data_IF_368434598418
#
_entry.id   IF_368434598418
#
_cell.length_a   1.000
_cell.length_b   1.000
_cell.length_c   1.000
_cell.angle_alpha   90.00
_cell.angle_beta   90.00
_cell.angle_gamma   90.00
#
_symmetry.space_group_name_H-M   'P 1'
#
loop_
_entity.id
_entity.type
_entity.pdbx_description
1 polymer ?
#
# COMPACT_ATOMS: atom_id res chain seq x y z
N UNK A 1 23.92 -12.34 -2.54
CA UNK A 1 23.00 -11.83 -3.70
C UNK A 1 22.14 -10.92 -3.37
N UNK A 2 21.97 -10.30 -4.60
CA UNK A 2 21.15 -8.90 -5.16
C UNK A 2 19.86 -9.57 -4.44
N UNK A 3 18.73 -8.54 -3.82
CA UNK A 3 17.63 -9.04 -3.31
C UNK A 3 16.38 -7.79 -4.58
N UNK A 4 16.89 -7.47 -5.68
CA UNK A 4 16.04 -6.45 -6.46
C UNK A 4 14.74 -7.16 -6.99
N UNK A 5 14.88 -8.83 -6.56
CA UNK A 5 13.44 -9.12 -7.63
C UNK A 5 13.19 -9.85 -6.68
N UNK A 6 13.29 -9.66 -5.13
CA UNK A 6 12.42 -10.72 -4.51
C UNK A 6 11.78 -9.95 -3.96
N UNK A 7 10.16 -10.22 -4.01
CA UNK A 7 8.61 -10.32 -3.30
C UNK A 7 9.39 -9.67 -1.83
N UNK A 8 8.74 -8.61 -1.44
CA UNK A 8 8.87 -7.92 -0.06
C UNK A 8 7.54 -8.18 0.73
N UNK A 9 8.05 -9.35 2.17
CA UNK A 9 6.39 -9.79 2.81
C UNK A 9 6.53 -9.02 3.71
N UNK A 10 5.77 -8.56 4.66
CA UNK A 10 5.23 -8.48 6.05
C UNK A 10 6.59 -8.49 6.81
N UNK A 11 6.83 -9.93 7.52
CA UNK A 11 7.81 -10.17 7.61
C UNK A 11 9.48 -9.97 7.41
N UNK A 12 9.45 -10.12 5.94
CA UNK A 12 10.84 -9.31 5.93
C UNK A 12 11.21 -7.78 6.27
N UNK A 13 9.69 -7.14 5.67
CA UNK A 13 9.86 -5.93 6.19
C UNK A 13 9.94 -5.45 7.69
N UNK A 14 9.22 -5.80 8.42
CA UNK A 14 9.17 -6.30 9.96
C UNK A 14 10.82 -6.42 11.00
N UNK A 15 11.14 -7.57 10.28
CA UNK A 15 12.89 -7.93 10.57
C UNK A 15 13.69 -6.80 10.47
N UNK A 16 13.31 -6.17 9.26
CA UNK A 16 13.79 -5.05 8.85
C UNK A 16 14.05 -3.93 9.44
N UNK A 17 13.04 -3.94 10.21
CA UNK A 17 12.12 -2.70 11.57
C UNK A 17 13.07 -3.02 12.67
N UNK A 18 13.03 -3.97 12.77
CA UNK A 18 13.42 -4.66 14.08
C UNK A 18 15.28 -5.09 13.90
N UNK A 19 15.80 -4.85 13.36
CA UNK A 19 17.27 -4.65 12.68
C UNK A 19 17.85 -3.09 12.91
N UNK A 20 16.80 -2.33 12.95
CA UNK A 20 16.85 -1.23 13.06
C UNK A 20 16.46 -0.41 14.66
N UNK A 21 16.58 -1.33 15.23
CA UNK A 21 15.61 -1.22 16.93
C UNK A 21 14.24 -0.91 17.18
N UNK A 22 13.71 -0.27 15.75
CA UNK A 22 12.29 -0.11 15.73
C UNK A 22 11.07 -0.79 16.40
N UNK A 23 9.83 -0.66 16.78
CA UNK A 23 9.05 -1.07 16.92
C UNK A 23 7.62 -0.42 16.05
N UNK A 24 7.86 0.15 15.13
CA UNK A 24 7.23 0.45 14.32
C UNK A 24 6.32 -0.19 13.30
N UNK A 25 5.14 0.10 13.38
CA UNK A 25 4.17 -1.30 12.46
C UNK A 25 4.46 -0.94 10.82
N UNK A 26 5.03 -2.20 10.19
CA UNK A 26 5.10 -2.30 8.75
C UNK A 26 3.87 -1.91 8.30
N UNK A 27 2.40 -2.40 8.46
CA UNK A 27 1.22 -2.52 7.70
C UNK A 27 0.86 -0.50 8.27
N UNK A 28 1.07 -0.41 9.11
CA UNK A 28 0.96 1.48 9.00
C UNK A 28 1.69 2.41 8.07
N UNK A 29 2.98 1.91 8.15
CA UNK A 29 4.07 2.92 7.01
C UNK A 29 3.73 2.34 5.65
N UNK A 30 3.08 1.01 5.24
CA UNK A 30 2.55 0.75 4.07
C UNK A 30 1.27 1.43 3.53
N UNK A 31 0.48 1.85 4.72
CA UNK A 31 -0.82 2.87 4.67
C UNK A 31 -0.37 3.93 3.97
N UNK A 32 0.72 4.61 4.78
CA UNK A 32 1.70 6.15 4.49
C UNK A 32 1.72 5.67 3.22
N UNK A 33 2.84 4.96 2.49
CA UNK A 33 3.11 4.54 1.27
C UNK A 33 2.22 4.80 0.48
N UNK A 34 1.28 3.79 0.20
CA UNK A 34 0.19 3.98 -0.55
C UNK A 34 -0.32 5.05 -0.79
N UNK A 35 -0.86 6.05 -0.20
CA UNK A 35 -1.27 6.95 0.12
C UNK A 35 -0.11 7.83 -0.91
N UNK A 36 0.99 8.07 -0.07
CA UNK A 36 1.67 9.14 -0.58
C UNK A 36 2.03 8.34 -2.11
N UNK A 37 2.14 7.59 -2.24
CA UNK A 37 2.82 7.58 -4.16
C UNK A 37 1.28 7.57 -4.67
N UNK A 38 0.20 7.20 -4.03
CA UNK A 38 -1.40 8.09 -5.07
C UNK A 38 -1.33 9.74 -4.91
N UNK A 39 -0.85 10.23 -3.66
CA UNK A 39 -0.97 11.65 -3.30
C UNK A 39 0.00 13.02 -3.95
N UNK A 40 1.71 12.05 -4.25
CA UNK A 40 2.80 12.69 -4.19
C UNK A 40 3.48 12.08 -5.22
N UNK A 41 4.42 13.15 -5.64
CA UNK A 41 5.64 12.75 -6.62
C UNK A 41 6.78 11.60 -5.86
N UNK A 42 6.37 11.00 -4.69
CA UNK A 42 7.05 10.68 -3.97
C UNK A 42 8.39 9.69 -4.53
N UNK A 43 9.67 10.47 -4.81
CA UNK A 43 10.70 9.57 -5.49
C UNK A 43 11.28 7.99 -4.09
N UNK A 44 12.58 7.32 -4.81
CA UNK A 44 12.86 6.43 -4.37
C UNK A 44 13.76 7.14 -3.28
N UNK A 45 14.41 8.09 -3.02
CA UNK A 45 14.96 9.02 -1.93
C UNK A 45 14.41 9.35 -1.35
N UNK A 46 13.43 10.07 -1.39
CA UNK A 46 12.51 10.54 -1.01
C UNK A 46 11.46 9.71 0.78
N UNK A 47 11.40 8.59 -0.36
CA UNK A 47 10.88 6.88 0.56
C UNK A 47 11.50 6.84 1.28
N UNK A 48 12.99 6.45 1.37
CA UNK A 48 14.11 6.36 2.05
C UNK A 48 14.51 6.84 3.56
N UNK A 49 14.40 8.28 2.98
CA UNK A 49 14.48 9.07 4.05
C UNK A 49 13.16 9.54 4.89
N UNK A 50 11.96 9.34 4.54
CA UNK A 50 10.82 9.08 5.35
C UNK A 50 10.79 7.57 5.88
N UNK A 51 10.95 6.95 5.46
CA UNK A 51 10.83 5.24 6.34
C UNK A 51 12.24 5.79 7.59
N UNK A 52 13.52 6.16 7.12
CA UNK A 52 14.41 6.01 8.09
C UNK A 52 14.44 7.04 9.41
N UNK A 53 13.63 8.18 9.16
CA UNK A 53 13.20 9.15 10.15
C UNK A 53 11.85 8.81 10.69
N UNK A 54 11.06 7.42 10.32
CA UNK A 54 10.07 7.09 11.14
C UNK A 54 10.74 5.93 11.82
N UNK A 55 11.78 5.11 12.13
CA UNK A 55 12.88 3.78 12.32
C UNK A 55 13.70 4.72 13.29
N UNK A 56 14.33 6.09 13.34
CA UNK A 56 14.91 6.64 14.36
C UNK A 56 15.76 6.30 13.51
N UNK A 57 16.17 6.37 12.95
CA UNK A 57 17.90 6.39 11.94
C UNK A 57 18.31 7.12 11.45
N UNK A 58 19.53 7.69 10.35
CA UNK A 58 19.33 8.47 9.81
C UNK A 58 19.68 7.94 8.30
N UNK A 59 20.28 6.79 7.82
CA UNK A 59 20.49 5.92 7.12
C UNK A 59 19.84 4.51 7.75
N UNK A 60 19.54 3.83 6.44
CA UNK A 60 19.53 2.06 6.38
C UNK A 60 21.22 1.81 6.98
N UNK A 61 20.80 0.31 7.56
CA UNK A 61 22.36 -0.23 8.20
C UNK A 61 23.02 -0.49 7.67
N UNK A 62 22.37 -1.46 6.12
CA UNK A 62 23.68 -1.88 5.41
C UNK A 62 22.77 -1.99 3.73
N UNK A 63 23.49 -2.32 2.75
CA UNK A 63 22.61 -1.81 1.18
C UNK A 63 21.79 -3.37 1.36
N UNK A 64 21.60 -4.38 1.93
CA UNK A 64 20.70 -4.76 2.42
C UNK A 64 19.41 -4.24 2.34
N UNK A 65 19.23 -4.16 3.70
CA UNK A 65 18.14 -3.37 4.80
C UNK A 65 17.54 -2.26 3.44
N UNK A 66 18.55 -1.39 2.65
CA UNK A 66 18.44 -0.31 1.78
C UNK A 66 17.75 -1.37 0.41
N UNK A 67 17.99 -2.03 0.10
CA UNK A 67 17.19 -2.96 -1.04
C UNK A 67 16.13 -3.19 -0.91
N UNK A 68 15.78 -3.69 0.86
CA UNK A 68 14.51 -4.11 0.91
C UNK A 68 13.43 -2.91 1.27
N UNK A 69 13.80 -1.75 1.66
CA UNK A 69 12.86 -0.95 1.65
C UNK A 69 12.78 -0.22 0.90
N UNK A 70 13.57 -0.19 -0.18
CA UNK A 70 13.53 0.54 -1.91
C UNK A 70 12.51 -0.25 -2.83
N UNK A 71 12.87 -1.96 -2.78
CA UNK A 71 11.79 -2.62 -3.39
C UNK A 71 11.06 -3.12 -2.94
N UNK A 72 10.65 -2.65 -1.71
CA UNK A 72 9.18 -2.42 -0.81
C UNK A 72 8.25 -1.09 -2.15
N UNK A 73 8.91 0.03 -1.50
CA UNK A 73 8.04 0.82 -2.43
C UNK A 73 8.14 0.86 -4.14
N UNK A 74 9.08 0.18 -4.53
CA UNK A 74 9.02 -0.53 -5.97
C UNK A 74 7.89 -1.54 -6.01
N UNK A 75 7.91 -2.20 -5.41
CA UNK A 75 6.73 -3.23 -5.34
C UNK A 75 4.97 -2.73 -5.26
N UNK A 76 4.91 -1.76 -4.49
CA UNK A 76 3.97 -0.74 -3.82
C UNK A 76 3.55 -0.17 -5.55
N UNK A 77 4.32 0.56 -5.60
CA UNK A 77 4.36 1.18 -6.98
C UNK A 77 3.38 0.81 -8.30
N UNK A 78 4.34 -0.50 -8.23
CA UNK A 78 4.29 -1.05 -9.65
C UNK A 78 2.91 -2.20 -9.76
N UNK A 79 2.47 -2.65 -8.21
CA UNK A 79 1.10 -3.16 -8.10
C UNK A 79 -0.08 -1.94 -7.96
N UNK A 80 -0.12 -0.87 -7.58
CA UNK A 80 -0.83 0.01 -7.47
C UNK A 80 -1.17 0.88 -8.87
N UNK A 81 0.53 0.70 -9.60
CA UNK A 81 -0.26 1.04 -10.95
C UNK A 81 -0.44 0.61 -12.47
N UNK A 82 0.09 -0.93 -11.99
CA UNK A 82 -0.51 -2.16 -12.65
C UNK A 82 -1.95 -2.27 -13.65
N UNK A 83 -2.13 -2.76 -14.41
CA UNK A 83 -3.13 -3.35 -14.94
C UNK A 83 -4.38 -4.50 -14.58
N UNK A 84 -3.54 -5.55 -13.79
CA UNK A 84 -3.73 -6.48 -13.01
C UNK A 84 -4.44 -6.19 -12.21
N UNK A 85 -5.08 -5.15 -11.46
CA UNK A 85 -5.73 -5.29 -10.16
C UNK A 85 -5.02 -5.72 -9.23
N UNK A 86 -3.81 -6.23 -9.04
CA UNK A 86 -3.33 -6.93 -8.16
C UNK A 86 -2.64 -6.84 -6.34
N UNK A 87 -2.78 -5.30 -7.08
CA UNK A 87 -2.57 -4.39 -5.46
C UNK A 87 -2.97 -5.27 -4.23
N UNK A 88 -1.79 -5.69 -3.73
CA UNK A 88 -2.72 -6.30 -1.94
C UNK A 88 -1.60 -5.16 -0.98
N UNK A 89 -2.61 -4.71 0.10
CA UNK A 89 -1.59 -4.24 1.26
C UNK A 89 -0.65 -5.27 2.24
N UNK A 90 0.46 -4.85 2.51
CA UNK A 90 1.62 -4.99 3.48
C UNK A 90 0.58 -5.53 4.61
N UNK A 91 0.28 -6.82 5.03
CA UNK A 91 -0.58 -6.92 5.98
C UNK A 91 0.18 -8.18 6.30
N UNK A 92 -0.19 -8.99 8.14
CA UNK A 92 0.47 -10.21 8.71
C UNK A 92 -0.35 -10.88 7.63
N UNK A 93 0.26 -11.76 7.47
CA UNK A 93 -0.22 -13.49 6.69
C UNK A 93 -0.93 -14.26 7.24
N UNK A 94 -1.32 -15.44 7.43
CA UNK A 94 -1.96 -16.51 7.28
C UNK A 94 -1.09 -17.44 8.64
N UNK A 95 0.17 -16.96 8.57
CA UNK A 95 0.95 -17.61 9.64
C UNK A 95 1.02 -16.52 11.31
N UNK A 96 0.14 -15.33 10.95
CA UNK A 96 -0.46 -14.71 12.54
C UNK A 96 -1.82 -14.92 12.91
N UNK A 97 -2.31 -14.65 14.08
CA UNK A 97 -3.42 -14.86 14.34
C UNK A 97 -4.22 -13.70 13.72
N UNK A 98 -5.45 -14.38 13.53
CA UNK A 98 -6.67 -13.12 13.34
C UNK A 98 -7.00 -11.94 13.73
N UNK A 99 -6.87 -11.87 14.78
CA UNK A 99 -6.46 -10.47 15.91
C UNK A 99 -5.56 -9.77 15.17
N UNK A 100 -4.12 -10.42 14.77
CA UNK A 100 -3.27 -9.78 14.32
C UNK A 100 -2.69 -9.19 13.03
N UNK A 101 -3.29 -9.81 12.46
CA UNK A 101 -4.22 -9.42 11.21
C UNK A 101 -5.26 -8.06 10.74
N UNK A 102 -5.73 -8.59 11.95
CA UNK A 102 -7.23 -7.17 11.97
C UNK A 102 -6.36 -6.39 12.36
N UNK A 103 -5.85 -6.00 13.09
CA UNK A 103 -4.75 -4.86 14.25
C UNK A 103 -3.65 -4.46 12.42
N UNK A 104 -3.02 -4.91 12.17
CA UNK A 104 -2.63 -4.82 10.78
C UNK A 104 -3.20 -4.27 9.85
N UNK A 105 -4.57 -4.59 9.36
CA UNK A 105 -4.95 -3.45 8.78
C UNK A 105 -6.08 -2.04 9.13
N UNK A 106 -6.22 -2.29 10.74
CA UNK A 106 -6.73 -1.09 11.28
C UNK A 106 -5.19 -0.21 11.14
N UNK A 107 -4.35 -0.65 11.25
CA UNK A 107 -2.71 0.19 11.31
C UNK A 107 -2.36 0.91 9.77
N UNK A 108 -2.72 0.05 9.40
CA UNK A 108 -2.74 0.33 7.85
C UNK A 108 -3.68 1.15 6.71
N UNK A 109 -5.00 1.31 7.94
CA UNK A 109 -5.44 2.06 7.26
C UNK A 109 -5.34 3.36 7.96
N UNK A 110 -5.08 3.48 9.48
CA UNK A 110 -4.55 4.28 9.94
C UNK A 110 -3.28 5.47 9.08
N UNK A 111 -2.38 4.70 9.19
CA UNK A 111 -1.02 5.51 7.87
C UNK A 111 -1.80 5.66 6.58
N UNK A 112 -2.42 5.35 6.15
CA UNK A 112 -3.23 5.47 4.71
C UNK A 112 -3.95 7.12 5.02
N UNK A 113 -4.92 6.97 6.05
CA UNK A 113 -5.99 8.31 6.18
C UNK A 113 -4.98 9.55 6.44
N UNK A 114 -3.82 9.07 7.75
CA UNK A 114 -3.03 10.03 7.90
C UNK A 114 -2.52 10.78 6.81
N UNK A 115 -2.15 10.25 5.75
CA UNK A 115 -0.97 10.84 4.62
C UNK A 115 -2.42 11.73 4.05
N UNK A 116 -3.66 11.37 3.68
CA UNK A 116 -4.76 11.84 3.22
C UNK A 116 -5.43 12.98 3.97
N UNK A 117 -5.05 13.37 5.20
CA UNK A 117 -5.58 14.47 6.10
C UNK A 117 -4.09 15.32 6.32
N UNK A 118 -3.23 14.89 5.95
CA UNK A 118 -1.92 15.52 6.01
C UNK A 118 -1.80 16.56 4.22
N UNK A 119 -2.47 15.68 3.37
CA UNK A 119 -2.72 16.57 2.04
C UNK A 119 -3.88 17.28 2.00
N UNK A 120 -4.28 17.39 3.56
CA UNK A 120 -6.20 18.44 3.18
C UNK A 120 -6.62 18.34 2.28
N UNK A 121 -7.64 19.71 2.35
CA UNK A 121 -8.60 19.63 1.44
C UNK A 121 -8.23 19.42 -0.47
N UNK A 122 -6.93 19.97 -0.01
CA UNK A 122 -7.16 20.66 -1.47
C UNK A 122 -6.89 19.28 -2.67
N UNK A 123 -6.25 18.23 -2.64
CA UNK A 123 -7.01 17.20 -3.76
C UNK A 123 -8.05 16.19 -3.67
N UNK A 124 -8.87 16.81 -2.53
CA UNK A 124 -10.23 16.14 -2.03
C UNK A 124 -11.17 16.52 -2.95
N UNK A 125 -10.85 18.23 -3.34
CA UNK A 125 -12.18 18.29 -3.86
C UNK A 125 -12.28 18.06 -5.79
N UNK A 126 -10.76 17.20 -5.95
CA UNK A 126 -11.11 17.15 -7.32
C UNK A 126 -11.73 15.53 -7.72
N UNK A 127 -11.83 14.59 -6.25
CA UNK A 127 -12.41 13.27 -5.89
C UNK A 127 -13.63 13.15 -6.75
N UNK A 128 -13.61 11.84 -7.32
CA UNK A 128 -15.31 11.32 -7.25
C UNK A 128 -16.27 10.81 -6.35
N UNK A 129 -17.40 11.15 -6.13
CA UNK A 129 -18.04 10.41 -4.97
C UNK A 129 -17.97 8.87 -4.42
N UNK A 130 -17.47 8.64 -5.55
CA UNK A 130 -17.45 6.72 -5.21
C UNK A 130 -15.84 6.68 -4.37
N UNK A 131 -14.57 7.54 -4.81
CA UNK A 131 -13.42 7.52 -4.00
C UNK A 131 -13.85 8.79 -2.97
N UNK A 132 -14.46 9.42 -2.42
CA UNK A 132 -14.71 10.12 -1.16
C UNK A 132 -15.62 8.92 -0.07
N UNK A 133 -16.73 8.49 -1.08
CA UNK A 133 -17.61 6.91 -0.01
C UNK A 133 -16.67 6.15 0.27
N UNK A 134 -15.70 5.77 -0.48
CA UNK A 134 -14.66 4.64 -0.05
C UNK A 134 -13.88 5.05 1.18
N UNK A 135 -13.17 6.42 0.78
CA UNK A 135 -12.35 6.81 1.87
C UNK A 135 -13.13 7.14 3.32
N UNK A 136 -13.93 7.47 3.04
CA UNK A 136 -15.18 8.08 4.11
C UNK A 136 -15.18 6.65 5.00
N UNK A 137 -15.38 5.47 4.48
CA UNK A 137 -16.02 4.08 5.23
C UNK A 137 -14.41 3.61 5.90
N UNK A 138 -13.49 4.04 4.95
CA UNK A 138 -12.03 3.50 5.80
C UNK A 138 -12.11 4.10 7.63
N UNK A 139 -12.75 5.23 7.46
CA UNK A 139 -12.66 5.88 8.98
C UNK A 139 -13.32 4.76 10.03
N UNK A 140 -14.52 4.07 9.56
CA UNK A 140 -14.77 2.68 10.26
C UNK A 140 -14.37 1.79 10.26
N UNK A 141 -13.56 2.06 9.69
CA UNK A 141 -12.17 0.40 10.25
C UNK A 141 -11.17 0.79 11.11
N UNK A 142 -10.96 2.16 11.15
CA UNK A 142 -10.22 2.84 12.09
C UNK A 142 -10.30 2.18 13.38
N UNK A 143 -11.66 2.21 14.08
CA UNK A 143 -12.17 1.41 15.36
C UNK A 143 -12.55 -0.02 15.06
N UNK A 144 -12.30 -0.57 14.09
CA UNK A 144 -12.88 -1.78 14.52
C UNK A 144 -12.23 -3.05 15.82
N UNK A 145 -13.11 -3.64 15.99
CA UNK A 145 -12.90 -4.58 17.46
C UNK A 145 -10.89 -5.65 16.53
N UNK A 146 -10.16 -5.45 17.34
CA UNK A 146 -9.50 -6.45 16.56
C UNK A 146 -9.14 -7.73 17.36
N UNK A 147 -9.82 -8.41 18.66
CA UNK A 147 -9.64 -9.22 19.58
C UNK A 147 -10.29 -9.85 19.00
N UNK A 148 -9.91 -10.80 17.89
CA UNK A 148 -10.85 -11.56 17.09
C UNK A 148 -11.02 -12.95 17.48
N UNK A 149 -11.63 -13.72 18.04
CA UNK A 149 -12.09 -15.12 17.65
C UNK A 149 -11.57 -15.73 16.58
N UNK A 150 -11.01 -16.66 16.30
CA UNK A 150 -10.56 -17.40 15.19
C UNK A 150 -11.83 -18.37 14.81
N UNK A 151 -12.60 -17.99 13.62
CA UNK A 151 -13.64 -18.12 12.84
C UNK A 151 -14.23 -17.99 11.82
N UNK A 152 -14.21 -18.56 10.95
CA UNK A 152 -14.79 -18.73 9.31
C UNK A 152 -15.31 -16.83 8.89
N UNK A 153 -16.56 -17.11 9.79
CA UNK A 153 -17.13 -15.75 9.84
C UNK A 153 -16.29 -14.23 9.95
N UNK A 154 -15.58 -14.02 10.78
CA UNK A 154 -14.57 -13.29 11.12
C UNK A 154 -13.27 -13.23 9.96
N UNK A 155 -13.40 -14.40 9.78
CA UNK A 155 -11.94 -14.29 8.69
C UNK A 155 -12.63 -13.70 7.18
N UNK A 156 -14.07 -13.90 7.10
CA UNK A 156 -14.66 -13.69 5.53
C UNK A 156 -14.67 -11.79 6.22
N UNK A 157 -15.21 -11.51 7.15
CA UNK A 157 -15.62 -10.19 7.41
C UNK A 157 -14.35 -9.43 7.34
N UNK A 158 -13.05 -10.22 8.26
CA UNK A 158 -11.78 -9.33 7.83
C UNK A 158 -11.24 -9.36 6.09
N UNK A 159 -11.49 -10.48 5.11
CA UNK A 159 -11.16 -10.17 4.46
C UNK A 159 -12.41 -9.19 3.35
N UNK A 160 -13.24 -9.17 3.63
CA UNK A 160 -13.95 -8.03 3.12
C UNK A 160 -13.51 -6.72 3.11
N UNK A 161 -13.39 -6.63 4.45
CA UNK A 161 -12.76 -5.32 4.91
C UNK A 161 -11.21 -4.89 4.07
N UNK A 162 -10.82 -5.93 4.00
CA UNK A 162 -8.98 -5.58 3.31
C UNK A 162 -9.19 -6.08 2.14
N UNK A 163 -10.44 -6.33 1.30
CA UNK A 163 -10.57 -6.44 -0.27
C UNK A 163 -10.86 -4.43 -0.22
N UNK A 164 -11.96 -4.09 0.50
CA UNK A 164 -12.17 -2.84 0.81
C UNK A 164 -11.07 -1.47 0.80
N UNK A 165 -10.09 -1.90 1.60
CA UNK A 165 -9.16 -1.08 1.77
C UNK A 165 -7.99 -1.09 0.44
N UNK A 166 -8.02 -1.91 -0.25
CA UNK A 166 -7.62 -2.68 -1.15
C UNK A 166 -7.76 -1.46 -2.76
N UNK A 167 -9.53 -2.05 -2.54
CA UNK A 167 -9.90 -1.42 -4.03
C UNK A 167 -9.92 0.23 -3.65
N UNK A 168 -10.28 0.74 -2.32
CA UNK A 168 -9.78 2.50 -1.80
C UNK A 168 -8.22 3.20 -2.36
N UNK A 169 -7.41 2.31 -2.07
CA UNK A 169 -5.91 2.45 -2.41
C UNK A 169 -5.76 3.02 -4.00
N UNK A 170 -6.28 1.82 -4.66
CA UNK A 170 -6.11 1.70 -6.56
C UNK A 170 -7.16 2.67 -6.80
N UNK A 171 -8.26 3.09 -6.81
CA UNK A 171 -9.32 3.84 -6.72
C UNK A 171 -8.39 5.35 -6.53
N UNK A 172 -8.36 5.92 -5.84
CA UNK A 172 -6.92 7.25 -5.19
C UNK A 172 -6.09 7.06 -6.13
N UNK A 173 -5.34 5.89 -6.08
CA UNK A 173 -3.95 6.36 -7.50
C UNK A 173 -4.62 6.14 -8.53
N UNK A 174 -5.72 5.70 -9.08
CA UNK A 174 -5.98 5.85 -10.40
C UNK A 174 -6.22 7.14 -10.41
N UNK A 175 -7.80 7.97 -9.95
CA UNK A 175 -8.22 9.23 -10.16
C UNK A 175 -6.82 10.37 -9.95
N UNK A 176 -6.02 10.16 -9.05
CA UNK A 176 -4.31 10.84 -8.94
C UNK A 176 -3.77 10.99 -9.98
N UNK A 177 -3.77 10.21 -10.62
CA UNK A 177 -3.03 9.93 -11.71
C UNK A 177 -3.58 9.65 -13.25
N UNK A 178 -4.77 10.62 -13.79
CA UNK A 178 -5.60 9.98 -14.98
C UNK A 178 -4.78 10.88 -16.37
N UNK A 179 -4.74 9.47 -17.18
CA UNK A 179 -3.98 9.67 -18.28
C UNK A 179 -2.78 8.62 -18.17
N UNK A 180 -2.92 7.49 -17.26
CA UNK A 180 -2.49 6.45 -17.54
C UNK A 180 -3.45 5.21 -17.67
N UNK A 181 -4.87 5.02 -18.85
CA UNK A 181 -5.20 4.26 -19.12
C UNK A 181 -4.22 3.28 -20.25
N UNK A 182 -3.96 2.04 -19.73
CA UNK A 182 -3.60 1.27 -20.73
C UNK A 182 -4.39 0.77 -21.19
N UNK A 183 -5.10 0.84 -22.12
CA UNK A 183 -5.88 0.23 -23.06
C UNK A 183 -5.04 -0.87 -23.69
N UNK A 184 -4.99 -1.97 -23.52
CA UNK A 184 -3.95 -2.73 -24.12
C UNK A 184 -4.44 -2.53 -25.62
N UNK A 185 -3.14 -2.58 -26.38
CA UNK A 185 -3.07 -2.50 -27.52
C UNK A 185 -3.60 -3.71 -28.15
N UNK A 186 -4.65 -3.98 -28.41
CA UNK A 186 -4.88 -5.32 -28.88
C UNK A 186 -4.54 -4.79 -30.94
N UNK A 187 -3.32 -5.41 -30.77
CA UNK A 187 -2.61 -5.47 -32.39
C UNK A 187 -3.64 -6.09 -33.30
N UNK A 188 -4.32 -4.89 -34.40
CA UNK A 188 -5.27 -5.51 -35.36
C UNK A 188 -4.12 -5.28 -36.20
N UNK A 189 -4.36 -6.82 -36.45
CA UNK A 189 -3.87 -6.93 -37.89
C UNK A 189 -4.74 -7.08 -38.92
N UNK A 190 -4.78 -5.68 -39.44
CA UNK A 190 -5.45 -5.91 -40.89
C UNK A 190 -5.48 -4.47 -41.86
N UNK A 191 -4.02 -4.24 -42.26
CA UNK A 191 -4.01 -3.64 -43.77
C UNK A 191 -3.31 -4.25 -44.78
N UNK A 192 -3.43 -4.73 -45.95
CA UNK A 192 -2.75 -5.21 -46.90
C UNK A 192 -1.80 -3.49 -47.58
N UNK A 193 -0.95 -3.84 -48.27
CA UNK A 193 -0.16 -2.94 -48.69
C UNK A 193 -0.98 -2.62 -49.63
N UNK A 194 -1.38 -1.10 -49.99
CA UNK A 194 -2.10 -0.70 -51.56
C UNK A 194 -0.51 -0.70 -52.45
N UNK A 195 -0.44 -1.21 -53.65
CA UNK A 195 0.42 -0.88 -55.09
C UNK A 195 1.51 -0.14 -54.83
#
# INVERSE_FOLDING_TARGET
MSLINERQDFADIADTFLLHGSMQSPAFLDGRLCASLALHDLSAEAWLEAVCLSLGVEQPRDEVAAERLLGWRRQTLEALSGSELNFEPLLPDELFSLAERAQGLKEWTQGFLEVIEDAGDGPRKGWSEALREAIDDLHGLTAIETDLEDSPENENDLFALTEHARMAAMLLYTEQHPGKPQVEQVDDPKNPPSH
#
